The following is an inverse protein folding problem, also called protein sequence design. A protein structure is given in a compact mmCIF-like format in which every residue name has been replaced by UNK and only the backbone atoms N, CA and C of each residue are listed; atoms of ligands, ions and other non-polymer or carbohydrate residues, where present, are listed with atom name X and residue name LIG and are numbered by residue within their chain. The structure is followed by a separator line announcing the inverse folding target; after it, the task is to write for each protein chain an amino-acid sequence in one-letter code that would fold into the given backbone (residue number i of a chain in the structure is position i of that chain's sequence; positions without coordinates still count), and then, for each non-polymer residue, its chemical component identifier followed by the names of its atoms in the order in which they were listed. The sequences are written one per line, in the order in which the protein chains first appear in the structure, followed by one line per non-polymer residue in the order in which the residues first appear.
data_IF_261024774424
#
_entry.id   IF_261024774424
#
_cell.length_a   1.000
_cell.length_b   1.000
_cell.length_c   1.000
_cell.angle_alpha   90.00
_cell.angle_beta   90.00
_cell.angle_gamma   90.00
#
_symmetry.space_group_name_H-M   'P 1'
#
loop_
_entity.id
_entity.type
_entity.pdbx_description
1 polymer ?
#
# COMPACT_ATOMS: atom_id res chain seq x y z
N UNK A 1 16.00 22.89 13.35
CA UNK A 1 15.81 21.84 14.05
C UNK A 1 15.21 21.36 15.59
N UNK A 2 14.37 20.34 15.58
CA UNK A 2 13.34 20.16 17.09
C UNK A 2 14.45 19.52 17.82
N UNK A 3 13.82 19.80 18.98
CA UNK A 3 14.35 19.32 20.22
C UNK A 3 13.15 18.35 20.76
N UNK A 4 12.94 17.02 20.79
CA UNK A 4 11.63 16.52 21.23
C UNK A 4 12.24 15.85 22.55
N UNK A 5 11.73 16.01 23.48
CA UNK A 5 11.60 15.87 24.74
C UNK A 5 10.78 14.33 25.33
N UNK A 6 11.12 12.90 26.13
CA UNK A 6 9.98 12.65 26.58
C UNK A 6 10.58 11.64 27.48
N UNK A 7 9.81 11.43 28.50
CA UNK A 7 10.43 10.58 30.16
C UNK A 7 11.01 9.45 29.35
N UNK A 8 10.88 8.89 28.66
CA UNK A 8 11.57 7.30 28.26
C UNK A 8 11.25 7.74 26.32
N UNK A 9 12.45 7.39 25.28
CA UNK A 9 12.88 6.95 24.20
C UNK A 9 12.81 5.80 23.97
N UNK A 10 11.29 5.22 23.73
CA UNK A 10 11.04 3.57 23.50
C UNK A 10 11.17 3.41 22.24
N UNK A 11 11.22 2.56 21.44
CA UNK A 11 11.27 1.67 20.06
C UNK A 11 10.01 2.41 18.84
N UNK A 12 8.60 2.34 19.68
CA UNK A 12 7.71 2.92 19.20
C UNK A 12 8.07 4.55 19.19
N UNK A 13 8.29 4.99 19.85
CA UNK A 13 8.32 6.87 19.65
C UNK A 13 9.12 6.90 19.03
N UNK A 14 10.75 6.61 19.26
CA UNK A 14 11.74 6.60 17.79
C UNK A 14 11.25 6.19 16.64
N UNK A 15 10.47 5.84 16.09
CA UNK A 15 9.69 4.93 14.74
C UNK A 15 9.54 6.01 14.37
N UNK A 16 7.94 6.64 15.21
CA UNK A 16 7.10 6.97 14.80
C UNK A 16 7.43 9.22 14.44
N UNK A 17 8.61 9.10 15.95
CA UNK A 17 9.38 10.81 15.37
C UNK A 17 9.42 10.19 14.21
N UNK A 18 10.66 9.12 13.97
CA UNK A 18 11.35 9.38 12.56
C UNK A 18 10.01 9.32 11.47
N UNK A 19 9.14 8.92 11.33
CA UNK A 19 8.32 9.04 9.85
C UNK A 19 7.41 10.40 10.37
N UNK A 20 7.30 10.81 10.87
CA UNK A 20 6.35 12.23 11.06
C UNK A 20 7.49 13.37 10.55
N UNK A 21 8.52 12.93 11.55
CA UNK A 21 9.74 15.11 11.22
C UNK A 21 10.33 13.90 10.21
N UNK A 22 11.06 13.53 10.82
CA UNK A 22 11.84 13.16 9.45
C UNK A 22 11.66 13.01 7.71
N UNK A 23 10.89 11.75 8.46
CA UNK A 23 9.97 10.93 6.47
C UNK A 23 9.08 12.08 5.50
N UNK A 24 8.07 12.64 6.79
CA UNK A 24 6.73 12.84 6.24
C UNK A 24 7.24 14.66 6.05
N UNK A 25 7.65 15.31 6.84
CA UNK A 25 7.83 16.96 7.28
C UNK A 25 8.89 17.34 6.70
N UNK A 26 10.05 16.32 6.52
CA UNK A 26 11.37 16.51 6.35
C UNK A 26 12.08 17.99 6.99
N UNK A 27 11.48 17.68 8.30
CA UNK A 27 12.49 18.25 9.69
C UNK A 27 13.25 17.94 10.14
N UNK A 28 14.33 18.15 10.38
CA UNK A 28 15.58 17.75 11.27
C UNK A 28 15.44 17.74 12.55
N UNK A 29 15.60 16.49 13.39
CA UNK A 29 15.25 16.27 14.97
C UNK A 29 15.50 15.85 15.75
N UNK A 30 15.90 15.72 17.40
CA UNK A 30 16.39 14.93 18.10
C UNK A 30 15.24 14.60 19.24
N UNK A 31 15.69 13.41 19.84
CA UNK A 31 14.87 12.71 20.87
C UNK A 31 16.08 12.60 22.10
N UNK A 32 15.34 13.10 23.31
CA UNK A 32 16.08 13.31 24.48
C UNK A 32 15.39 12.88 26.08
N UNK A 33 15.92 12.38 26.61
CA UNK A 33 14.96 12.15 27.88
C UNK A 33 15.61 12.86 29.16
N UNK A 34 16.47 13.82 28.78
CA UNK A 34 17.39 14.72 30.16
C UNK A 34 16.68 15.60 30.11
N UNK A 35 15.39 15.97 31.13
CA UNK A 35 14.38 17.75 30.99
C UNK A 35 15.50 18.42 31.47
N UNK A 36 16.57 18.53 31.81
CA UNK A 36 17.23 19.82 32.42
C UNK A 36 18.31 20.30 31.02
N UNK A 37 18.69 19.46 30.10
CA UNK A 37 19.00 19.66 29.10
C UNK A 37 18.13 20.25 27.65
N UNK A 38 16.81 19.70 28.19
CA UNK A 38 15.69 20.14 27.49
C UNK A 38 15.20 21.71 27.73
N UNK A 39 14.84 22.06 28.68
CA UNK A 39 14.61 22.94 29.63
C UNK A 39 15.94 24.56 29.20
N UNK A 40 16.86 24.15 28.99
CA UNK A 40 17.94 25.15 28.76
C UNK A 40 18.45 25.14 27.46
N UNK A 41 17.88 24.34 26.45
CA UNK A 41 17.97 24.14 24.40
C UNK A 41 17.30 25.69 24.44
N UNK A 42 17.69 26.32 23.72
CA UNK A 42 17.67 27.20 22.62
C UNK A 42 16.79 26.62 21.58
N UNK A 43 16.42 25.65 21.22
CA UNK A 43 15.89 25.07 19.77
C UNK A 43 14.60 25.13 20.13
N UNK A 44 13.36 25.01 18.98
CA UNK A 44 12.28 24.92 18.80
C UNK A 44 12.17 23.89 19.41
N UNK A 45 10.78 23.29 20.61
CA UNK A 45 11.32 22.42 21.28
C UNK A 45 9.69 21.45 21.33
N UNK A 46 9.80 20.12 20.60
CA UNK A 46 8.35 19.74 21.47
C UNK A 46 8.13 18.62 22.52
N UNK A 47 7.45 19.00 23.24
CA UNK A 47 7.78 18.35 24.30
C UNK A 47 6.51 16.96 24.37
N UNK A 48 6.57 16.19 24.21
CA UNK A 48 5.64 14.95 24.83
C UNK A 48 5.90 13.89 26.06
N UNK A 49 5.41 14.66 26.93
CA UNK A 49 5.30 13.78 28.78
C UNK A 49 3.83 14.41 28.98
N UNK A 50 3.78 14.52 30.09
CA UNK A 50 2.59 14.87 31.08
C UNK A 50 3.20 16.34 31.68
N UNK A 51 4.40 16.88 31.42
CA UNK A 51 4.36 18.04 31.68
C UNK A 51 4.08 19.10 30.68
N UNK A 52 3.87 20.47 31.44
CA UNK A 52 3.88 21.22 30.24
C UNK A 52 4.76 22.54 30.53
N UNK A 53 5.34 23.26 29.38
CA UNK A 53 5.97 24.18 28.91
C UNK A 53 5.97 25.46 28.00
N UNK A 54 6.16 26.39 28.21
CA UNK A 54 5.24 27.50 27.75
C UNK A 54 6.29 27.63 26.56
N UNK A 55 7.22 27.61 26.03
CA UNK A 55 8.59 27.53 25.23
C UNK A 55 8.86 26.32 23.75
N UNK A 56 7.76 25.48 24.30
CA UNK A 56 7.59 24.17 24.00
C UNK A 56 6.27 23.87 22.95
N UNK A 57 6.41 23.09 22.24
CA UNK A 57 5.35 22.57 21.93
C UNK A 57 4.80 21.39 22.68
N UNK A 58 3.51 21.35 23.18
CA UNK A 58 3.14 20.47 24.29
C UNK A 58 2.22 19.36 23.54
N UNK A 59 2.78 18.10 23.62
CA UNK A 59 1.77 16.71 23.21
C UNK A 59 2.02 15.74 24.06
N UNK A 60 0.22 15.71 24.68
CA UNK A 60 0.52 14.90 26.09
C UNK A 60 0.22 13.31 25.26
N UNK A 61 1.24 12.38 26.47
CA UNK A 61 1.09 11.16 25.59
C UNK A 61 -0.20 9.92 26.34
N UNK A 62 0.00 9.36 24.97
CA UNK A 62 -1.14 8.21 24.89
C UNK A 62 -0.34 7.03 26.03
N UNK A 63 -0.48 6.16 26.68
CA UNK A 63 0.24 5.02 26.88
C UNK A 63 0.43 4.06 26.21
N UNK A 64 0.26 3.99 24.83
CA UNK A 64 0.34 3.03 23.58
C UNK A 64 2.04 3.26 23.32
N UNK A 65 2.48 4.17 23.02
CA UNK A 65 3.78 4.27 22.99
C UNK A 65 5.30 3.51 23.58
N UNK A 66 4.53 3.64 25.56
CA UNK A 66 5.78 3.17 26.28
C UNK A 66 5.09 1.48 26.59
N UNK A 67 3.69 1.32 26.49
CA UNK A 67 3.93 -0.40 26.11
C UNK A 67 4.67 -1.16 25.91
N UNK A 68 4.99 -2.19 26.15
CA UNK A 68 5.72 -3.32 25.85
C UNK A 68 5.34 -4.44 25.38
N UNK A 69 3.59 -4.79 26.06
CA UNK A 69 2.80 -5.60 25.66
C UNK A 69 1.73 -5.43 24.72
N UNK A 70 1.18 -6.02 23.34
CA UNK A 70 0.19 -6.06 22.40
C UNK A 70 -0.72 -6.59 23.24
N UNK A 71 -1.80 -5.35 23.31
CA UNK A 71 -3.10 -5.40 24.39
C UNK A 71 -4.02 -4.47 23.94
N UNK A 72 -5.09 -4.91 24.15
CA UNK A 72 -6.76 -3.80 23.29
C UNK A 72 -6.49 -2.36 23.86
N UNK A 73 -6.59 -1.73 23.15
CA UNK A 73 -6.63 -0.14 23.28
C UNK A 73 -8.26 0.36 23.26
N UNK A 74 -8.03 0.77 24.54
CA UNK A 74 -10.02 2.00 24.59
C UNK A 74 -9.48 2.86 23.30
N UNK A 75 -10.23 2.74 22.22
CA UNK A 75 -10.41 4.09 21.41
C UNK A 75 -11.71 4.84 21.26
N UNK A 76 -11.79 5.81 21.42
CA UNK A 76 -12.82 6.98 21.71
C UNK A 76 -13.20 7.50 20.42
N UNK A 77 -13.37 7.73 19.32
CA UNK A 77 -13.54 8.23 18.14
C UNK A 77 -13.97 9.93 18.64
N UNK A 78 -13.96 11.03 17.70
CA UNK A 78 -13.89 11.91 18.14
C UNK A 78 -13.70 12.91 16.69
N UNK A 79 -14.68 14.07 16.04
CA UNK A 79 -14.27 15.09 15.05
C UNK A 79 -13.33 16.01 15.20
N UNK A 80 -12.26 16.60 14.54
CA UNK A 80 -11.64 17.45 14.85
C UNK A 80 -11.66 17.59 13.41
N UNK A 81 -11.74 19.05 13.28
CA UNK A 81 -11.83 19.87 11.77
C UNK A 81 -12.32 18.82 10.50
N UNK A 82 -13.44 18.70 11.17
CA UNK A 82 -14.41 17.37 9.76
C UNK A 82 -13.57 16.14 9.89
N UNK A 83 -12.52 15.15 10.45
CA UNK A 83 -12.07 14.69 10.65
C UNK A 83 -12.32 13.82 11.66
N UNK A 84 -12.25 12.79 11.61
CA UNK A 84 -11.83 11.42 12.77
C UNK A 84 -10.42 11.74 13.42
N UNK A 85 -10.69 11.86 14.67
CA UNK A 85 -9.43 11.54 15.74
C UNK A 85 -9.59 10.48 17.29
N UNK A 86 -8.59 10.11 17.52
CA UNK A 86 -8.70 9.39 18.68
C UNK A 86 -7.34 9.36 19.57
N UNK A 87 -7.63 8.31 20.77
CA UNK A 87 -6.41 9.40 22.20
C UNK A 87 -6.36 10.47 22.61
N UNK A 88 -7.69 11.12 22.62
CA UNK A 88 -8.20 12.46 23.20
C UNK A 88 -7.39 12.95 23.71
N UNK A 89 -6.48 14.04 24.59
CA UNK A 89 -5.94 14.44 25.37
C UNK A 89 -6.71 16.04 25.74
N UNK A 90 -6.23 16.25 27.11
CA UNK A 90 -6.82 17.60 27.87
C UNK A 90 -5.83 18.54 28.13
N UNK A 91 -5.28 19.67 27.43
CA UNK A 91 -4.30 20.43 27.94
C UNK A 91 -2.92 20.43 27.09
N UNK A 92 -2.96 20.09 25.94
CA UNK A 92 -1.93 20.38 24.71
C UNK A 92 -1.84 21.22 24.02
N UNK A 93 -1.01 21.40 23.16
CA UNK A 93 -0.83 22.38 21.99
C UNK A 93 -1.84 21.76 20.57
N UNK A 94 -1.81 20.07 20.76
CA UNK A 94 -2.91 19.59 19.95
C UNK A 94 -3.66 18.95 20.72
N UNK A 95 -5.00 18.34 19.89
CA UNK A 95 -6.32 18.32 20.96
C UNK A 95 -6.26 16.99 21.33
N UNK A 96 -5.28 15.69 20.55
CA UNK A 96 -5.09 14.24 20.89
C UNK A 96 -3.81 13.87 20.55
N UNK A 97 -3.38 12.92 21.35
CA UNK A 97 -1.95 12.00 20.62
C UNK A 97 -1.55 11.67 19.42
N UNK A 98 -1.47 12.37 18.67
CA UNK A 98 -1.14 12.40 17.06
C UNK A 98 0.32 11.08 16.90
N UNK A 99 0.93 11.24 17.79
CA UNK A 99 2.30 10.33 18.04
C UNK A 99 1.53 9.31 17.74
N UNK A 100 1.05 8.54 19.12
CA UNK A 100 0.14 7.49 19.28
C UNK A 100 -0.73 7.01 18.36
N UNK A 101 -1.57 7.86 17.91
CA UNK A 101 -2.49 7.54 16.80
C UNK A 101 -1.90 7.07 15.60
N UNK A 102 -1.19 7.77 14.86
CA UNK A 102 -0.54 7.65 13.56
C UNK A 102 0.29 6.43 13.93
N UNK A 103 0.94 5.80 15.23
CA UNK A 103 1.67 4.40 15.35
C UNK A 103 0.51 3.13 15.21
N UNK A 104 -0.55 3.62 16.13
CA UNK A 104 -1.34 2.66 15.85
C UNK A 104 -1.93 2.54 14.44
N UNK A 105 -2.11 3.23 13.58
CA UNK A 105 -2.75 2.68 12.07
C UNK A 105 -1.57 2.22 11.61
N UNK A 106 -0.26 2.63 11.13
CA UNK A 106 0.75 2.61 10.64
C UNK A 106 1.46 1.30 10.81
N UNK A 107 1.08 0.94 12.40
CA UNK A 107 1.57 -0.63 12.69
C UNK A 107 0.55 -1.43 12.44
N UNK A 108 -0.62 -1.47 12.29
CA UNK A 108 -1.67 -2.15 11.85
C UNK A 108 -2.01 -2.97 13.51
N UNK A 109 -1.66 -2.00 14.20
CA UNK A 109 -1.86 -2.47 15.87
C UNK A 109 -3.04 -3.38 15.78
N UNK A 110 -3.99 -3.09 15.66
CA UNK A 110 -5.15 -3.81 15.27
C UNK A 110 -5.50 -5.48 14.76
N UNK A 111 -4.30 -5.53 14.12
CA UNK A 111 -4.49 -7.59 13.18
C UNK A 111 -3.35 -8.29 14.02
N UNK A 112 -3.04 -7.52 14.92
CA UNK A 112 -1.65 -8.57 16.30
C UNK A 112 -2.73 -8.79 17.27
N UNK A 113 -4.41 -8.37 17.35
CA UNK A 113 -5.11 -8.69 18.47
C UNK A 113 -6.11 -9.81 17.68
N UNK A 114 -7.01 -10.33 18.64
CA UNK A 114 -8.19 -11.84 18.46
C UNK A 114 -9.06 -10.84 16.99
N UNK A 115 -9.03 -10.86 15.84
CA UNK A 115 -9.53 -10.35 15.38
C UNK A 115 -10.61 -11.49 13.95
N UNK A 116 -11.61 -10.97 13.14
CA UNK A 116 -12.51 -11.81 12.68
C UNK A 116 -11.64 -11.99 11.14
N UNK A 117 -11.19 -13.05 10.39
CA UNK A 117 -10.70 -13.10 9.08
C UNK A 117 -11.83 -13.14 8.03
N UNK A 118 -11.54 -12.93 6.78
CA UNK A 118 -12.15 -13.40 5.81
C UNK A 118 -12.45 -14.34 4.86
N UNK A 119 -13.16 -14.89 3.97
CA UNK A 119 -13.24 -16.37 3.47
C UNK A 119 -11.74 -16.27 3.08
N UNK A 120 -10.83 -15.73 2.35
CA UNK A 120 -9.55 -15.42 2.33
C UNK A 120 -8.24 -15.73 3.16
N UNK A 121 -8.96 -16.31 4.33
CA UNK A 121 -8.15 -16.04 5.56
C UNK A 121 -7.00 -14.47 5.78
N UNK A 122 -7.77 -13.34 5.40
CA UNK A 122 -7.03 -12.20 5.68
C UNK A 122 -7.48 -11.37 6.57
N UNK A 123 -6.93 -10.55 7.22
CA UNK A 123 -7.81 -9.29 8.27
C UNK A 123 -9.28 -9.01 7.37
N UNK A 124 -10.01 -9.35 7.97
CA UNK A 124 -11.93 -8.56 7.32
C UNK A 124 -11.70 -7.01 7.71
N UNK A 125 -11.79 -6.60 6.38
CA UNK A 125 -12.12 -5.09 6.39
C UNK A 125 -13.08 -4.96 7.21
N UNK A 126 -14.00 -5.17 7.61
CA UNK A 126 -15.18 -4.91 8.79
C UNK A 126 -14.41 -4.52 10.06
N UNK A 127 -13.22 -5.63 10.42
CA UNK A 127 -12.69 -5.12 11.61
C UNK A 127 -12.22 -3.87 11.94
N UNK A 128 -11.42 -3.17 11.12
CA UNK A 128 -11.07 -2.23 10.84
C UNK A 128 -11.57 -1.20 11.79
N UNK A 129 -11.03 -0.26 12.48
CA UNK A 129 -11.22 1.14 13.36
C UNK A 129 -12.07 1.67 12.12
N UNK A 130 -10.81 2.58 10.73
CA UNK A 130 -11.40 2.87 9.61
C UNK A 130 -12.61 2.55 8.96
N UNK A 131 -12.96 1.21 8.93
CA UNK A 131 -14.36 0.52 8.20
C UNK A 131 -15.22 1.42 9.47
N UNK A 132 -15.13 0.96 10.71
CA UNK A 132 -16.16 1.29 11.44
C UNK A 132 -16.47 2.70 12.16
N UNK A 133 -15.52 3.53 11.68
CA UNK A 133 -15.64 4.90 12.15
C UNK A 133 -15.90 5.25 10.82
N UNK A 134 -15.89 4.62 9.62
CA UNK A 134 -16.31 5.13 8.51
C UNK A 134 -14.96 6.92 8.07
N UNK A 135 -13.81 6.34 7.79
CA UNK A 135 -12.12 6.87 7.27
C UNK A 135 -11.76 5.97 6.59
N UNK A 136 -12.22 5.08 5.89
CA UNK A 136 -11.39 4.35 5.18
C UNK A 136 -10.66 5.04 3.54
N UNK A 137 -12.15 5.85 3.34
CA UNK A 137 -11.75 6.75 2.08
C UNK A 137 -10.90 7.85 2.00
N UNK A 138 -10.03 7.97 3.01
CA UNK A 138 -8.79 8.93 3.51
C UNK A 138 -8.03 8.77 3.91
N UNK A 139 -6.88 9.13 3.56
CA UNK A 139 -5.42 8.97 3.94
C UNK A 139 -4.86 10.29 5.64
N UNK A 140 -6.19 9.53 6.34
CA UNK A 140 -6.28 10.56 7.53
C UNK A 140 -5.27 10.68 8.41
N UNK A 141 -4.00 9.82 8.26
CA UNK A 141 -2.70 10.04 9.20
C UNK A 141 -2.13 11.30 8.48
N UNK A 142 -1.98 11.28 6.81
CA UNK A 142 -1.06 12.62 6.10
C UNK A 142 -1.99 13.85 6.45
N UNK A 143 -3.54 13.63 6.49
CA UNK A 143 -4.74 15.06 7.01
C UNK A 143 -4.11 15.80 9.14
N UNK A 144 -3.64 14.35 9.47
CA UNK A 144 -3.18 15.17 10.62
C UNK A 144 -2.04 15.62 10.95
N UNK A 145 -1.47 15.26 9.76
CA UNK A 145 0.09 15.93 9.65
C UNK A 145 0.54 17.37 9.36
N UNK A 146 -0.25 17.72 8.28
CA UNK A 146 -0.80 18.70 8.00
C UNK A 146 -1.59 19.46 8.72
N UNK A 147 -2.08 19.05 9.96
CA UNK A 147 -2.61 20.12 10.90
C UNK A 147 -1.53 20.17 11.76
N UNK A 148 -0.69 19.13 12.05
CA UNK A 148 0.14 19.59 12.71
C UNK A 148 0.95 19.76 12.28
N UNK A 149 2.02 19.94 10.97
CA UNK A 149 2.88 21.28 10.55
C UNK A 149 2.46 22.55 10.71
N UNK A 150 0.56 22.80 10.27
CA UNK A 150 0.33 23.92 10.37
C UNK A 150 0.97 24.69 12.18
N UNK A 151 0.47 23.85 13.18
CA UNK A 151 0.09 24.11 14.53
C UNK A 151 1.41 24.45 14.73
N UNK A 152 2.75 23.61 14.63
CA UNK A 152 3.95 23.71 14.62
C UNK A 152 4.75 25.00 14.41
N UNK A 153 4.25 25.72 12.65
CA UNK A 153 4.34 26.62 12.26
C UNK A 153 3.74 27.71 13.12
N UNK A 154 2.72 27.31 13.01
CA UNK A 154 2.02 29.15 14.30
C UNK A 154 3.17 29.36 15.50
N UNK A 155 3.86 28.30 16.02
CA UNK A 155 4.73 28.18 17.26
C UNK A 155 6.15 28.82 17.11
N UNK A 156 6.68 27.81 15.96
CA UNK A 156 7.76 28.22 15.51
C UNK A 156 7.82 28.54 13.94
N UNK A 157 7.72 29.48 13.35
CA UNK A 157 7.73 30.08 12.39
C UNK A 157 8.45 30.37 11.66
N UNK A 158 9.80 29.76 11.91
CA UNK A 158 11.13 29.89 10.98
C UNK A 158 11.63 28.59 10.71
N UNK A 159 10.94 27.50 11.15
CA UNK A 159 11.37 25.90 10.86
C UNK A 159 11.59 26.01 9.85
N UNK A 160 12.57 24.84 9.03
CA UNK A 160 12.78 24.51 7.75
C UNK A 160 11.73 22.82 8.04
N UNK A 161 11.01 22.87 6.47
CA UNK A 161 10.51 21.95 6.44
C UNK A 161 10.51 21.19 5.32
N UNK A 162 10.60 20.60 4.51
CA UNK A 162 10.11 19.53 3.49
C UNK A 162 9.35 18.50 2.64
N UNK A 163 7.73 19.04 2.51
CA UNK A 163 7.24 18.30 2.09
C UNK A 163 7.43 17.44 0.84
N UNK A 164 6.83 16.02 0.78
CA UNK A 164 6.70 15.45 -0.49
C UNK A 164 5.82 16.11 -1.80
N UNK A 165 6.42 15.61 -2.61
CA UNK A 165 5.20 16.15 -3.89
C UNK A 165 4.07 15.18 -4.09
N UNK A 166 3.24 15.13 -4.56
CA UNK A 166 1.97 14.49 -5.14
C UNK A 166 2.68 13.58 -6.36
N UNK A 167 2.60 12.17 -6.14
CA UNK A 167 2.83 10.93 -7.06
C UNK A 167 2.33 9.70 -7.18
N UNK A 168 2.27 9.82 -8.51
CA UNK A 168 1.18 8.41 -9.29
C UNK A 168 2.12 7.56 -9.50
N UNK A 169 2.04 6.18 -9.28
CA UNK A 169 2.93 4.84 -9.42
C UNK A 169 1.94 4.16 -10.22
N UNK A 170 1.13 3.93 -11.63
CA UNK A 170 0.17 2.73 -12.25
C UNK A 170 1.33 1.41 -11.47
N UNK A 171 0.06 0.61 -11.20
CA UNK A 171 0.61 -0.77 -11.14
C UNK A 171 -0.21 -1.57 -11.36
N UNK A 172 0.47 -3.07 -11.97
CA UNK A 172 -0.28 -3.98 -12.77
C UNK A 172 0.07 -5.41 -12.25
N UNK A 173 -1.13 -5.92 -12.28
CA UNK A 173 -0.72 -7.51 -11.82
C UNK A 173 -1.02 -8.77 -12.66
N UNK A 174 -0.24 -9.15 -12.83
CA UNK A 174 -0.14 -10.42 -14.23
C UNK A 174 -1.17 -11.59 -13.68
N UNK A 175 -1.96 -11.58 -13.32
CA UNK A 175 -2.31 -13.23 -12.56
C UNK A 175 -2.52 -13.95 -13.92
N UNK A 176 -2.81 -13.56 -14.99
CA UNK A 176 -3.33 -14.14 -16.47
C UNK A 176 -2.88 -13.85 -17.39
N UNK A 177 -1.78 -13.64 -17.94
CA UNK A 177 -1.28 -13.11 -19.29
C UNK A 177 -1.84 -13.54 -20.07
N UNK A 178 -2.73 -14.13 -20.41
CA UNK A 178 -3.56 -15.19 -22.17
C UNK A 178 -4.62 -15.36 -21.75
N UNK A 179 -5.68 -15.06 -21.91
CA UNK A 179 -7.01 -15.75 -22.15
C UNK A 179 -7.49 -17.55 -23.16
N UNK A 180 -6.48 -17.35 -23.59
CA UNK A 180 -6.28 -18.21 -24.53
C UNK A 180 -5.25 -18.61 -25.03
N UNK A 181 -3.89 -17.90 -24.92
CA UNK A 181 -2.77 -18.63 -25.74
C UNK A 181 -1.80 -18.80 -25.06
N UNK A 182 -1.28 -20.06 -25.27
CA UNK A 182 -0.39 -20.56 -24.79
C UNK A 182 -0.31 -21.50 -23.13
N UNK A 183 -1.73 -21.77 -23.20
CA UNK A 183 -2.09 -22.16 -22.02
C UNK A 183 -2.33 -23.93 -22.68
N UNK A 184 -2.12 -24.30 -23.97
CA UNK A 184 -1.71 -25.56 -24.06
C UNK A 184 -3.22 -26.26 -24.64
N UNK A 185 -3.36 -27.15 -25.28
CA UNK A 185 -4.05 -28.09 -25.73
C UNK A 185 -5.06 -28.78 -25.09
N UNK A 186 -5.23 -29.17 -23.66
CA UNK A 186 -6.15 -29.72 -23.00
C UNK A 186 -6.96 -28.50 -22.21
N UNK A 187 -6.19 -27.68 -21.59
CA UNK A 187 -7.01 -26.67 -21.72
C UNK A 187 -7.72 -25.55 -22.43
N UNK A 188 -7.88 -25.73 -23.94
CA UNK A 188 -8.15 -24.89 -24.49
C UNK A 188 -9.40 -26.09 -24.78
N UNK A 189 -9.45 -27.04 -25.03
CA UNK A 189 -10.30 -28.27 -25.40
C UNK A 189 -11.52 -28.05 -24.36
N UNK A 190 -10.99 -28.36 -22.88
CA UNK A 190 -11.81 -28.27 -21.89
C UNK A 190 -12.33 -26.82 -21.56
N UNK A 191 -11.54 -25.71 -21.65
CA UNK A 191 -12.75 -24.17 -21.91
C UNK A 191 -13.67 -24.14 -22.77
N UNK A 192 -12.91 -25.35 -23.87
CA UNK A 192 -14.26 -24.65 -25.29
C UNK A 192 -15.31 -25.63 -24.58
N UNK A 193 -15.37 -27.13 -24.41
CA UNK A 193 -16.44 -27.90 -23.99
C UNK A 193 -17.31 -27.02 -22.94
N UNK A 194 -17.16 -26.43 -21.85
CA UNK A 194 -17.50 -25.88 -20.74
C UNK A 194 -18.15 -24.88 -21.36
N UNK A 195 -17.59 -23.39 -22.55
CA UNK A 195 -17.99 -22.69 -22.93
C UNK A 195 -17.40 -22.27 -24.31
N UNK A 196 -18.24 -22.97 -25.52
CA UNK A 196 -17.86 -22.57 -26.84
C UNK A 196 -17.63 -20.99 -27.28
N UNK A 197 -16.47 -20.68 -27.89
CA UNK A 197 -16.19 -19.59 -28.18
C UNK A 197 -15.78 -19.44 -29.51
N UNK A 198 -16.21 -18.51 -30.91
CA UNK A 198 -15.56 -18.27 -31.51
C UNK A 198 -14.49 -17.51 -31.48
N UNK A 199 -14.34 -16.67 -30.88
CA UNK A 199 -12.83 -15.80 -30.20
C UNK A 199 -11.97 -16.74 -29.81
N UNK A 200 -12.16 -17.60 -29.08
CA UNK A 200 -10.76 -18.55 -28.67
C UNK A 200 -10.42 -18.93 -30.07
N UNK A 201 -11.29 -19.66 -31.02
CA UNK A 201 -10.68 -20.61 -32.13
C UNK A 201 -10.02 -19.25 -33.08
N UNK A 202 -10.56 -18.04 -33.43
CA UNK A 202 -9.74 -16.91 -33.58
C UNK A 202 -8.62 -16.43 -33.22
N UNK A 203 -7.98 -16.27 -31.88
CA UNK A 203 -7.46 -15.94 -30.94
C UNK A 203 -6.24 -17.38 -31.44
N UNK A 204 -6.87 -18.77 -31.15
CA UNK A 204 -6.08 -19.71 -31.56
C UNK A 204 -5.30 -20.14 -33.48
N UNK A 205 -6.10 -19.20 -33.59
CA UNK A 205 -6.20 -19.48 -35.05
C UNK A 205 -4.94 -18.07 -35.73
N UNK A 206 -4.42 -17.21 -34.97
CA UNK A 206 -3.86 -15.82 -35.20
C UNK A 206 -4.46 -14.89 -35.68
N UNK A 207 -5.78 -15.20 -35.81
CA UNK A 207 -6.72 -14.02 -36.69
C UNK A 207 -7.03 -13.08 -35.69
N UNK A 208 -7.24 -13.24 -34.37
CA UNK A 208 -7.60 -11.89 -33.37
C UNK A 208 -6.50 -12.13 -32.48
N UNK A 209 -6.30 -10.88 -31.86
CA UNK A 209 -5.26 -10.90 -30.31
C UNK A 209 -5.79 -11.29 -29.54
N UNK A 210 -4.87 -12.13 -28.86
CA UNK A 210 -5.93 -12.42 -26.85
C UNK A 210 -6.16 -11.36 -26.42
N UNK A 211 -7.51 -11.12 -25.34
CA UNK A 211 -8.01 -10.39 -25.17
C UNK A 211 -7.67 -9.58 -23.89
N UNK A 212 -6.69 -10.84 -22.59
CA UNK A 212 -6.20 -10.41 -22.06
C UNK A 212 -4.72 -9.79 -22.37
N UNK A 213 -4.08 -9.23 -23.85
CA UNK A 213 -3.11 -8.82 -24.27
C UNK A 213 -3.35 -7.49 -24.56
N UNK A 214 -3.13 -6.52 -23.17
CA UNK A 214 -2.92 -5.12 -23.53
C UNK A 214 -1.76 -4.25 -23.37
N UNK A 215 -0.78 -5.16 -23.75
CA UNK A 215 0.49 -4.48 -23.04
C UNK A 215 1.13 -3.40 -24.45
N UNK A 216 0.65 -3.33 -25.57
CA UNK A 216 0.92 -2.38 -26.28
C UNK A 216 -0.10 -1.26 -25.94
N UNK A 217 -0.93 -0.92 -25.45
CA UNK A 217 -1.99 0.04 -25.76
C UNK A 217 -1.35 0.72 -23.95
N UNK A 218 -0.99 -0.12 -23.39
CA UNK A 218 -0.01 0.48 -21.60
C UNK A 218 0.94 1.42 -22.06
N UNK A 219 1.80 0.34 -23.20
CA UNK A 219 3.03 1.03 -23.92
C UNK A 219 2.90 2.38 -24.57
N UNK A 220 1.69 2.67 -25.03
CA UNK A 220 1.80 3.77 -25.64
C UNK A 220 1.05 4.73 -24.02
N UNK A 221 0.42 4.62 -23.36
CA UNK A 221 -0.09 5.10 -22.47
C UNK A 221 1.10 5.89 -21.62
N UNK A 222 1.73 4.22 -21.08
CA UNK A 222 3.11 5.53 -20.38
C UNK A 222 4.00 6.39 -21.13
N UNK A 223 4.14 5.94 -22.34
CA UNK A 223 5.12 7.25 -23.40
C UNK A 223 4.33 8.40 -23.31
N UNK A 224 3.18 8.23 -23.54
CA UNK A 224 2.45 9.58 -23.81
C UNK A 224 1.59 10.55 -22.48
N UNK A 225 2.25 9.69 -21.09
CA UNK A 225 2.07 10.40 -19.75
C UNK A 225 2.89 10.01 -18.90
N UNK A 226 4.74 9.89 -19.60
CA UNK A 226 5.74 9.76 -19.15
C UNK A 226 5.50 8.95 -17.93
N UNK A 227 4.67 7.89 -17.71
CA UNK A 227 4.36 7.30 -16.67
C UNK A 227 5.54 5.99 -16.48
N UNK A 228 5.43 5.98 -15.03
CA UNK A 228 6.76 4.50 -14.33
C UNK A 228 5.99 3.67 -13.58
N UNK A 229 5.25 2.21 -14.40
CA UNK A 229 5.04 1.60 -13.91
C UNK A 229 5.47 0.69 -13.43
N UNK A 230 4.61 0.07 -12.25
CA UNK A 230 5.57 -1.24 -11.28
C UNK A 230 4.40 -2.57 -12.06
N UNK A 231 5.35 -3.38 -12.52
CA UNK A 231 4.42 -4.91 -13.02
C UNK A 231 4.75 -5.96 -12.04
N UNK A 232 3.55 -6.63 -11.75
CA UNK A 232 3.50 -7.48 -10.64
C UNK A 232 3.24 -9.24 -11.27
N UNK A 233 4.13 -9.81 -11.16
CA UNK A 233 4.01 -11.45 -12.13
C UNK A 233 3.87 -12.49 -11.35
N UNK A 234 3.26 -13.27 -11.51
CA UNK A 234 2.66 -14.28 -11.10
C UNK A 234 3.06 -15.34 -11.68
N UNK A 235 4.36 -15.67 -11.00
CA UNK A 235 4.98 -16.95 -11.67
C UNK A 235 4.85 -18.22 -10.79
N UNK A 236 3.36 -18.19 -10.65
CA UNK A 236 3.52 -20.13 -9.39
C UNK A 236 4.06 -21.26 -10.37
N UNK A 237 4.81 -22.07 -9.65
CA UNK A 237 5.28 -23.09 -10.06
C UNK A 237 4.30 -24.36 -10.07
N UNK A 238 3.31 -24.18 -9.35
CA UNK A 238 2.07 -25.28 -9.14
C UNK A 238 0.75 -24.08 -9.65
N UNK A 239 -0.38 -25.28 -10.46
CA UNK A 239 -1.53 -24.40 -10.52
C UNK A 239 -2.48 -24.59 -9.82
N UNK A 240 -3.26 -23.68 -9.05
CA UNK A 240 -4.26 -23.75 -7.99
C UNK A 240 -5.76 -23.45 -8.73
N UNK A 241 -6.67 -23.38 -7.56
CA UNK A 241 -7.76 -22.94 -8.04
C UNK A 241 -7.68 -21.32 -7.76
N UNK A 242 -6.45 -20.76 -7.20
CA UNK A 242 -6.07 -19.10 -7.43
C UNK A 242 -5.51 -18.88 -8.27
N UNK A 243 -4.01 -19.95 -8.36
CA UNK A 243 -3.14 -19.21 -9.77
C UNK A 243 -3.31 -20.34 -11.06
N UNK A 244 -3.61 -19.65 -11.69
CA UNK A 244 -4.42 -19.20 -12.88
C UNK A 244 -3.46 -19.25 -14.29
N UNK A 245 -2.34 -19.12 -14.04
CA UNK A 245 -1.58 -18.45 -14.86
C UNK A 245 -0.98 -19.60 -16.19
N UNK A 246 -0.09 -19.16 -17.11
CA UNK A 246 0.64 -20.52 -17.67
C UNK A 246 2.06 -20.82 -16.61
N UNK A 247 2.32 -22.05 -17.60
CA UNK A 247 3.75 -22.11 -17.03
C UNK A 247 4.70 -20.82 -16.45
N UNK A 248 5.21 -20.70 -15.55
CA UNK A 248 6.32 -19.48 -15.16
C UNK A 248 7.99 -20.18 -16.28
N UNK A 249 7.56 -21.17 -16.57
CA UNK A 249 9.52 -21.94 -17.83
C UNK A 249 8.94 -21.80 -19.06
N UNK A 250 7.68 -21.36 -19.23
CA UNK A 250 7.04 -21.19 -20.70
C UNK A 250 7.94 -19.76 -21.78
N UNK A 251 8.19 -20.47 -22.51
CA UNK A 251 9.43 -19.38 -23.33
C UNK A 251 8.72 -17.99 -23.35
N UNK A 252 7.47 -18.27 -23.98
CA UNK A 252 6.12 -16.75 -23.98
C UNK A 252 6.10 -15.90 -22.48
N UNK A 253 5.97 -16.83 -21.00
CA UNK A 253 6.05 -16.19 -19.88
C UNK A 253 7.33 -15.66 -19.45
N UNK A 254 8.09 -16.12 -20.22
CA UNK A 254 9.97 -15.60 -20.09
C UNK A 254 10.05 -14.36 -21.13
N UNK A 255 10.01 -14.47 -22.44
CA UNK A 255 9.13 -13.34 -23.17
C UNK A 255 8.80 -12.19 -22.71
N UNK A 256 7.53 -12.16 -22.16
CA UNK A 256 6.74 -10.96 -21.71
C UNK A 256 7.82 -10.83 -20.69
N UNK A 257 7.80 -11.35 -19.32
CA UNK A 257 8.70 -10.55 -18.69
C UNK A 257 9.92 -10.05 -18.80
N UNK A 258 10.86 -10.35 -19.96
CA UNK A 258 12.01 -9.68 -20.32
C UNK A 258 11.68 -8.62 -20.88
N UNK A 259 10.61 -8.59 -21.56
CA UNK A 259 10.44 -7.55 -22.31
C UNK A 259 9.95 -6.27 -21.60
N UNK A 260 9.24 -6.24 -20.19
CA UNK A 260 8.83 -5.72 -19.70
C UNK A 260 9.70 -5.41 -18.83
N UNK A 261 10.56 -5.89 -18.58
CA UNK A 261 11.82 -5.76 -17.41
C UNK A 261 13.17 -4.92 -18.32
N UNK A 262 12.80 -4.98 -19.23
CA UNK A 262 13.84 -3.61 -20.37
C UNK A 262 13.24 -2.41 -19.99
N UNK A 263 12.12 -2.07 -19.96
CA UNK A 263 11.27 -1.16 -19.53
C UNK A 263 11.02 -0.16 -18.77
N UNK A 264 10.35 -1.71 -17.43
CA UNK A 264 10.04 -1.08 -16.39
C UNK A 264 10.21 -1.43 -15.02
N UNK A 265 9.94 -1.00 -13.88
CA UNK A 265 10.37 -1.95 -13.05
C UNK A 265 9.44 -3.09 -12.56
N UNK A 266 9.44 -4.01 -12.26
CA UNK A 266 9.07 -5.30 -12.36
C UNK A 266 9.09 -5.87 -10.99
N UNK A 267 7.95 -6.17 -10.61
CA UNK A 267 8.22 -7.20 -9.38
C UNK A 267 7.62 -8.63 -8.90
N UNK A 268 7.91 -9.34 -8.00
CA UNK A 268 7.11 -10.57 -7.52
C UNK A 268 5.79 -10.43 -7.22
N UNK A 269 4.59 -11.04 -7.86
CA UNK A 269 3.47 -11.41 -7.78
C UNK A 269 3.58 -13.02 -6.84
N UNK A 270 3.98 -13.57 -5.50
CA UNK A 270 3.96 -14.57 -4.65
C UNK A 270 3.02 -14.87 -4.87
N UNK A 271 3.08 -16.42 -5.11
CA UNK A 271 1.99 -17.53 -5.30
C UNK A 271 0.55 -17.62 -4.35
N UNK A 272 -0.08 -18.20 -4.00
CA UNK A 272 -1.03 -18.19 -2.99
C UNK A 272 -0.53 -19.82 -2.10
N UNK A 273 0.53 -20.17 -2.22
CA UNK A 273 0.88 -20.92 -1.69
C UNK A 273 2.17 -20.65 -1.02
N UNK A 274 3.28 -19.71 -1.77
CA UNK A 274 4.29 -18.56 -1.32
C UNK A 274 3.57 -18.12 -0.32
N UNK A 275 2.86 -17.57 0.21
CA UNK A 275 2.81 -17.17 1.39
C UNK A 275 2.72 -18.09 2.89
N UNK A 276 2.88 -19.05 3.15
CA UNK A 276 2.71 -20.23 4.02
C UNK A 276 4.24 -20.90 4.07
N UNK A 277 5.09 -20.41 2.54
CA UNK A 277 6.06 -21.38 2.54
C UNK A 277 7.58 -20.17 1.58
N UNK A 278 8.02 -20.79 2.50
CA UNK A 278 9.62 -19.75 2.73
C UNK A 278 10.59 -20.41 1.22
N UNK A 279 10.31 -21.27 0.91
CA UNK A 279 10.99 -22.41 -0.03
C UNK A 279 10.35 -21.99 -1.54
N UNK A 280 9.04 -22.00 -1.27
CA UNK A 280 8.30 -21.82 -2.64
C UNK A 280 8.49 -20.29 -3.62
N UNK A 281 8.46 -19.29 -1.79
CA UNK A 281 9.07 -18.08 -2.41
C UNK A 281 10.15 -17.34 -2.59
N UNK A 282 11.47 -17.82 -2.24
CA UNK A 282 12.37 -17.84 -2.93
C UNK A 282 12.83 -18.77 -4.18
N UNK A 283 12.12 -19.49 -4.09
CA UNK A 283 11.92 -20.17 -5.91
C UNK A 283 11.62 -19.46 -6.97
N UNK A 284 9.82 -19.17 -6.90
CA UNK A 284 9.31 -18.13 -7.75
C UNK A 284 9.89 -16.82 -7.61
N UNK A 285 10.67 -15.74 -6.81
CA UNK A 285 11.48 -15.32 -6.89
C UNK A 285 12.31 -15.12 -7.80
N UNK A 286 13.51 -16.23 -7.45
CA UNK A 286 14.72 -16.23 -8.83
C UNK A 286 14.29 -17.08 -9.69
N UNK A 287 13.05 -17.82 -10.24
CA UNK A 287 12.26 -17.71 -11.52
C UNK A 287 12.12 -16.32 -11.94
N UNK A 288 11.87 -15.10 -11.64
CA UNK A 288 11.49 -13.74 -11.81
C UNK A 288 12.52 -13.30 -12.54
N UNK A 289 13.71 -13.28 -11.73
CA UNK A 289 14.73 -13.07 -11.39
C UNK A 289 15.37 -13.63 -12.66
N UNK A 290 15.28 -14.62 -13.06
CA UNK A 290 16.25 -15.46 -14.27
C UNK A 290 15.53 -15.10 -15.36
N UNK A 291 14.08 -15.40 -15.62
CA UNK A 291 13.18 -14.69 -16.63
C UNK A 291 13.45 -13.27 -17.06
N UNK A 292 13.63 -12.77 -16.07
CA UNK A 292 13.53 -10.92 -16.51
C UNK A 292 15.37 -10.04 -16.52
N UNK A 293 16.04 -11.09 -15.74
CA UNK A 293 17.54 -10.65 -15.96
C UNK A 293 17.49 -9.46 -14.95
N UNK A 294 16.85 -8.97 -14.02
CA UNK A 294 17.07 -8.36 -12.94
C UNK A 294 17.37 -8.70 -11.53
N UNK A 295 17.24 -8.24 -10.48
CA UNK A 295 17.08 -8.76 -8.79
C UNK A 295 15.65 -8.35 -8.54
N UNK A 296 15.04 -8.77 -7.94
CA UNK A 296 13.70 -8.80 -7.31
C UNK A 296 13.65 -8.38 -6.43
N UNK A 297 13.06 -7.15 -6.01
CA UNK A 297 13.31 -6.20 -4.75
C UNK A 297 11.62 -6.23 -4.30
N UNK A 298 10.59 -6.37 -5.20
CA UNK A 298 9.39 -5.64 -4.76
C UNK A 298 8.26 -6.50 -4.89
N UNK A 299 7.60 -6.88 -4.22
CA UNK A 299 6.54 -7.92 -3.79
C UNK A 299 5.18 -7.24 -3.88
N UNK A 300 4.22 -7.70 -4.76
CA UNK A 300 2.94 -7.64 -4.22
C UNK A 300 2.30 -9.16 -3.93
N UNK A 301 1.61 -9.53 -2.84
CA UNK A 301 0.82 -10.73 -2.42
C UNK A 301 -0.40 -10.70 -3.80
N UNK A 302 -0.38 -11.82 -4.10
CA UNK A 302 -1.84 -12.46 -5.02
C UNK A 302 -3.24 -12.60 -3.84
N UNK A 303 -4.24 -11.95 -4.33
CA UNK A 303 -5.17 -11.92 -4.00
C UNK A 303 -5.07 -10.70 -2.54
N UNK A 304 -3.89 -9.59 -2.38
CA UNK A 304 -3.73 -9.34 -1.49
C UNK A 304 -3.47 -10.03 0.13
N UNK A 305 -3.22 -11.23 -0.04
CA UNK A 305 -3.23 -12.69 1.37
C UNK A 305 -2.18 -12.27 1.82
N UNK A 306 -1.99 -11.83 2.74
CA UNK A 306 -1.11 -11.62 4.34
C UNK A 306 -1.42 -11.51 4.98
N UNK A 307 -0.57 -12.22 6.14
CA UNK A 307 -1.39 -12.21 7.66
C UNK A 307 0.51 -11.71 8.25
N UNK A 308 0.14 -10.59 9.18
CA UNK A 308 0.54 -9.94 9.79
C UNK A 308 1.27 -10.95 11.49
N UNK A 309 2.88 -11.33 12.30
CA UNK A 309 3.89 -10.54 11.12
C UNK A 309 4.45 -11.78 9.80
N UNK A 310 4.27 -12.57 10.27
CA UNK A 310 4.56 -14.07 9.20
C UNK A 310 5.36 -13.84 7.80
N UNK A 311 3.93 -13.09 7.09
CA UNK A 311 4.61 -12.55 5.96
C UNK A 311 5.23 -11.83 5.14
N UNK A 312 5.69 -10.41 6.09
CA UNK A 312 6.31 -9.67 6.12
C UNK A 312 7.86 -10.50 6.62
N UNK A 313 8.00 -11.39 7.48
CA UNK A 313 8.97 -11.53 7.78
C UNK A 313 9.87 -12.48 6.60
N UNK A 314 8.77 -12.93 6.50
CA UNK A 314 9.25 -14.38 4.89
C UNK A 314 9.74 -13.26 3.89
N UNK A 315 8.81 -12.14 3.40
CA UNK A 315 9.45 -11.26 2.69
C UNK A 315 11.05 -10.29 3.09
N UNK A 316 10.85 -10.14 4.43
CA UNK A 316 12.81 -9.82 4.20
C UNK A 316 13.67 -10.57 4.42
N UNK A 317 13.09 -12.36 4.75
CA UNK A 317 14.29 -13.19 4.43
C UNK A 317 14.05 -13.70 3.23
N UNK A 318 13.12 -13.84 2.06
CA UNK A 318 13.17 -13.47 0.85
C UNK A 318 14.18 -12.04 0.43
N UNK A 319 14.58 -11.53 0.97
CA UNK A 319 15.57 -10.31 0.31
C UNK A 319 14.68 -9.58 -0.80
N UNK A 320 12.79 -9.62 -0.01
CA UNK A 320 11.98 -8.34 -0.39
C UNK A 320 12.77 -6.91 0.41
N UNK A 321 12.61 -6.27 -0.19
CA UNK A 321 12.61 -4.78 0.65
C UNK A 321 11.30 -3.69 0.07
N UNK A 322 10.53 -3.81 -0.63
CA UNK A 322 9.74 -2.91 -0.97
C UNK A 322 8.11 -3.91 -1.08
N UNK A 323 7.08 -4.37 -0.23
CA UNK A 323 5.73 -4.54 -0.22
C UNK A 323 4.65 -3.64 -0.61
N UNK A 324 4.08 -3.96 -1.96
CA UNK A 324 2.58 -3.30 -2.16
C UNK A 324 1.53 -3.81 -1.58
N UNK A 325 1.08 -4.28 -0.84
CA UNK A 325 0.01 -5.27 -0.83
C UNK A 325 -0.82 -4.60 0.37
N UNK A 326 -0.34 -3.00 1.02
CA UNK A 326 -0.59 -2.66 2.59
C UNK A 326 -2.53 -2.12 1.68
N UNK A 327 -2.87 -2.61 1.14
CA UNK A 327 -4.59 -2.52 0.62
C UNK A 327 -5.47 -3.42 1.45
N UNK A 328 -6.72 -3.46 1.40
CA UNK A 328 -7.80 -4.34 1.27
C UNK A 328 -8.67 -5.15 -0.19
N UNK A 329 -8.08 -6.41 0.20
CA UNK A 329 -8.89 -6.99 -0.87
C UNK A 329 -10.45 -7.40 -1.34
N UNK A 330 -10.97 -6.91 -0.70
CA UNK A 330 -12.23 -6.84 -0.21
C UNK A 330 -13.43 -5.51 -0.63
N UNK A 331 -12.22 -4.22 -0.27
CA UNK A 331 -12.86 -2.84 -1.14
C UNK A 331 -11.64 -2.39 -1.10
N UNK A 332 -11.93 -1.14 -1.46
CA UNK A 332 -11.07 0.49 -2.19
C UNK A 332 -11.22 1.09 -0.38
N UNK A 333 -9.82 1.18 -0.21
CA UNK A 333 -9.35 2.27 0.49
C UNK A 333 -8.10 2.32 1.15
N UNK A 334 -7.86 3.04 1.97
CA UNK A 334 -6.45 3.54 3.09
C UNK A 334 -6.26 2.09 4.06
N UNK A 335 -5.83 1.43 3.66
CA UNK A 335 -5.59 -0.05 5.39
C UNK A 335 -5.15 0.53 6.19
N UNK A 336 -3.68 1.22 5.93
CA UNK A 336 -2.92 1.76 7.56
C UNK A 336 -2.95 3.72 7.26
N UNK A 337 -4.40 3.88 6.73
CA UNK A 337 -4.80 5.03 7.00
C UNK A 337 -4.22 6.31 6.39
N UNK A 338 -2.65 5.95 5.29
CA UNK A 338 -1.71 6.60 4.75
C UNK A 338 -1.51 6.74 3.20
N UNK A 339 -1.44 7.87 2.72
CA UNK A 339 -1.34 7.80 1.26
C UNK A 339 0.36 7.65 1.29
N UNK A 340 1.81 7.71 2.34
CA UNK A 340 2.58 7.70 1.88
C UNK A 340 3.46 6.61 2.55
N UNK A 341 4.55 5.85 1.67
CA UNK A 341 5.15 4.86 2.10
C UNK A 341 5.85 4.92 3.47
N UNK A 342 5.91 3.73 4.17
CA UNK A 342 6.27 3.61 5.73
C UNK A 342 6.91 2.16 5.81
N UNK A 343 8.21 2.49 6.67
CA UNK A 343 8.72 1.04 7.19
C UNK A 343 7.80 0.12 7.82
N UNK A 344 7.96 -1.51 7.87
CA UNK A 344 7.28 -2.49 8.58
C UNK A 344 7.46 -2.09 10.17
N UNK A 345 6.72 -1.59 10.97
CA UNK A 345 7.23 -1.87 12.57
C UNK A 345 6.84 -3.27 12.97
N UNK A 346 7.83 -3.95 13.33
CA UNK A 346 7.72 -5.41 13.72
C UNK A 346 7.25 -5.55 15.06
N UNK A 347 6.04 -5.52 15.49
CA UNK A 347 5.41 -4.71 16.90
C UNK A 347 5.53 -6.21 17.74
N UNK A 348 5.64 -7.52 17.39
CA UNK A 348 5.83 -8.36 18.20
C UNK A 348 7.36 -8.60 18.63
N UNK A 349 8.45 -8.00 17.52
CA UNK A 349 9.80 -7.85 18.24
C UNK A 349 10.59 -6.22 18.35
N UNK A 350 9.32 -5.29 18.44
CA UNK A 350 9.70 -4.15 19.28
C UNK A 350 10.75 -3.81 18.06
N UNK A 351 10.70 -3.35 16.89
CA UNK A 351 11.96 -3.47 15.96
C UNK A 351 11.44 -2.59 14.79
N UNK A 352 11.69 -1.58 14.23
CA UNK A 352 11.24 -0.95 12.87
C UNK A 352 11.98 -1.71 11.62
N UNK A 353 11.61 -2.22 10.74
CA UNK A 353 12.15 -3.11 10.07
C UNK A 353 12.93 -2.00 8.92
N UNK A 354 13.38 -2.84 7.62
CA UNK A 354 13.81 -2.65 6.39
C UNK A 354 12.88 -2.60 5.11
N UNK A 355 11.91 -3.40 5.25
CA UNK A 355 10.28 -3.75 4.71
C UNK A 355 9.97 -2.40 4.27
N UNK A 356 10.31 -1.71 2.98
CA UNK A 356 9.04 -0.44 2.98
C UNK A 356 7.39 -1.02 2.45
N UNK A 357 6.85 -0.40 3.13
CA UNK A 357 5.19 -0.79 2.60
C UNK A 357 4.58 0.34 1.77
N UNK A 358 4.92 0.07 0.48
CA UNK A 358 3.51 1.26 0.12
C UNK A 358 2.06 1.06 -0.19
N UNK A 359 1.61 1.44 0.45
CA UNK A 359 -0.06 1.35 0.47
C UNK A 359 -0.77 2.06 -0.62
N UNK A 360 -1.54 0.74 -1.36
CA UNK A 360 -2.76 1.05 -2.48
C UNK A 360 -4.11 1.36 -2.05
N UNK A 361 -4.77 2.55 -2.61
CA UNK A 361 -6.36 2.82 -2.16
C UNK A 361 -7.19 2.01 -3.15
N UNK A 362 -6.84 2.31 -4.37
CA UNK A 362 -8.00 1.53 -5.53
C UNK A 362 -7.45 0.33 -6.21
N UNK A 363 -8.31 -0.80 -6.41
CA UNK A 363 -8.11 -1.87 -7.19
C UNK A 363 -9.43 -2.25 -7.91
N UNK A 364 -8.84 -2.42 -9.44
CA UNK A 364 -10.14 -2.59 -10.31
C UNK A 364 -11.16 -4.06 -10.32
N UNK A 365 -10.60 -4.90 -9.34
CA UNK A 365 -11.08 -6.02 -8.83
C UNK A 365 -11.93 -6.17 -7.91
N UNK A 366 -11.75 -5.12 -6.69
CA UNK A 366 -12.51 -4.75 -5.78
C UNK A 366 -13.83 -3.68 -6.40
N UNK A 367 -13.78 -2.75 -6.96
CA UNK A 367 -14.80 -2.22 -7.58
C UNK A 367 -15.85 -3.28 -8.53
N UNK A 368 -15.40 -4.16 -9.21
CA UNK A 368 -15.80 -4.71 -10.43
C UNK A 368 -16.19 -6.20 -9.30
N UNK A 369 -15.28 -7.25 -8.83
CA UNK A 369 -16.07 -8.19 -7.98
C UNK A 369 -16.39 -8.13 -6.80
N UNK A 370 -16.57 -7.07 -5.83
CA UNK A 370 -16.86 -7.31 -5.04
C UNK A 370 -18.14 -6.12 -4.58
N UNK A 371 -17.48 -4.55 -4.94
CA UNK A 371 -18.33 -3.75 -5.18
C UNK A 371 -19.54 -3.32 -6.09
N UNK A 372 -19.60 -4.65 -6.98
CA UNK A 372 -20.28 -4.57 -7.69
C UNK A 372 -20.67 -3.17 -8.93
N UNK A 373 -19.40 -2.27 -8.84
CA UNK A 373 -19.74 -1.49 -9.66
C UNK A 373 -19.01 -1.39 -11.48
N UNK A 374 -20.10 -0.76 -12.00
CA UNK A 374 -19.51 -0.49 -13.71
C UNK A 374 -18.52 0.56 -13.81
N UNK A 375 -17.80 0.86 -14.92
CA UNK A 375 -16.44 1.54 -15.10
C UNK A 375 -16.58 2.95 -14.46
N UNK A 376 -18.02 3.31 -14.82
CA UNK A 376 -18.18 4.56 -14.69
C UNK A 376 -18.33 5.01 -13.09
N UNK A 377 -18.66 4.16 -12.26
CA UNK A 377 -19.04 4.04 -10.92
C UNK A 377 -17.56 4.19 -10.27
N UNK A 378 -16.46 3.08 -10.93
CA UNK A 378 -14.92 2.95 -10.63
C UNK A 378 -14.66 3.95 -10.79
N UNK A 379 -14.83 4.98 -12.08
CA UNK A 379 -14.15 5.87 -12.47
C UNK A 379 -14.25 7.03 -11.00
N UNK A 380 -15.73 7.37 -10.81
CA UNK A 380 -15.83 8.19 -9.48
C UNK A 380 -15.28 8.09 -8.39
N UNK A 381 -14.80 6.64 -7.95
CA UNK A 381 -14.36 5.94 -7.10
C UNK A 381 -12.91 6.36 -6.93
N UNK A 382 -11.98 6.30 -8.43
CA UNK A 382 -10.96 6.45 -8.44
C UNK A 382 -10.59 7.68 -8.64
N UNK A 383 -10.94 8.51 -9.09
CA UNK A 383 -10.91 10.19 -9.03
C UNK A 383 -10.96 10.51 -7.39
N UNK A 384 -11.87 10.48 -7.14
CA UNK A 384 -11.89 10.39 -5.39
C UNK A 384 -10.49 10.11 -4.61
N UNK A 385 -10.32 8.83 -5.03
CA UNK A 385 -9.05 8.45 -4.44
C UNK A 385 -7.42 9.33 -4.89
N UNK A 386 -7.82 9.71 -6.20
CA UNK A 386 -7.02 10.84 -6.62
C UNK A 386 -6.68 12.05 -5.95
N UNK A 387 -7.86 12.84 -5.80
CA UNK A 387 -7.93 13.91 -4.94
C UNK A 387 -7.83 13.94 -4.03
N UNK A 388 -8.14 12.65 -3.24
CA UNK A 388 -7.56 12.28 -2.00
C UNK A 388 -6.18 12.22 -1.53
N UNK A 389 -5.22 11.83 -2.22
CA UNK A 389 -3.89 12.09 -2.53
C UNK A 389 -3.04 13.36 -2.76
N UNK A 390 -3.87 13.80 -3.93
CA UNK A 390 -3.08 14.97 -4.22
C UNK A 390 -3.56 16.16 -3.07
N UNK A 391 -4.43 16.30 -2.36
CA UNK A 391 -4.97 16.98 -1.68
C UNK A 391 -3.48 16.99 0.07
N UNK A 392 -3.29 15.85 -0.38
CA UNK A 392 -1.85 15.78 1.22
C UNK A 392 -0.98 15.38 0.70
N UNK A 393 -0.39 15.73 -0.78
CA UNK A 393 0.37 15.50 -1.47
C UNK A 393 1.41 13.97 -1.39
N UNK A 394 0.18 13.08 -1.54
CA UNK A 394 0.59 11.73 -0.75
C UNK A 394 0.69 10.78 -2.32
N UNK A 395 1.60 9.90 -2.18
CA UNK A 395 0.94 8.40 -3.29
C UNK A 395 0.44 7.99 -3.71
N UNK A 396 -0.28 8.20 -4.69
CA UNK A 396 -1.80 7.17 -5.20
C UNK A 396 -1.23 5.78 -6.30
N UNK A 397 -0.91 4.76 -5.33
CA UNK A 397 -0.81 3.78 -5.84
C UNK A 397 -2.19 3.11 -6.03
N UNK A 398 -2.33 2.69 -7.60
CA UNK A 398 -3.98 1.67 -8.05
C UNK A 398 -3.54 0.52 -8.76
N UNK A 399 -4.18 -0.57 -8.44
CA UNK A 399 -4.08 -1.62 -9.31
C UNK A 399 -5.14 -2.17 -10.12
N UNK A 400 -4.41 -2.30 -11.35
CA UNK A 400 -5.00 -2.83 -12.29
C UNK A 400 -4.63 -4.37 -13.14
N UNK A 401 -5.43 -4.92 -13.02
CA UNK A 401 -5.10 -6.10 -14.12
C UNK A 401 -5.00 -6.06 -15.67
N UNK A 402 -4.41 -6.47 -15.86
CA UNK A 402 -4.20 -6.77 -17.39
C UNK A 402 -5.04 -6.70 -18.70
N UNK A 403 -6.78 -7.92 -17.63
CA UNK A 403 -7.48 -8.28 -18.69
C UNK A 403 -8.38 -7.11 -18.04
N UNK A 404 -8.51 -6.36 -17.38
CA UNK A 404 -9.78 -5.34 -17.44
C UNK A 404 -8.97 -4.27 -18.21
N UNK A 405 -8.00 -4.23 -18.84
CA UNK A 405 -7.14 -3.51 -19.88
C UNK A 405 -7.19 -4.10 -21.12
N UNK A 406 -7.91 -5.08 -21.29
CA UNK A 406 -7.88 -5.79 -22.59
C UNK A 406 -9.15 -5.40 -23.59
N UNK A 407 -9.68 -6.71 -23.99
CA UNK A 407 -10.45 -6.62 -25.18
C UNK A 407 -11.73 -7.65 -24.60
N UNK A 408 -11.82 -8.54 -23.27
CA UNK A 408 -12.64 -8.95 -22.89
C UNK A 408 -13.45 -8.23 -22.64
N UNK A 409 -15.05 -8.63 -23.44
CA UNK A 409 -16.93 -8.10 -23.42
C UNK A 409 -17.00 -8.20 -21.85
N UNK A 410 -16.42 -9.08 -20.97
CA UNK A 410 -16.85 -8.87 -19.55
C UNK A 410 -16.31 -7.33 -18.70
N UNK A 411 -15.35 -7.00 -19.44
CA UNK A 411 -14.67 -5.83 -19.02
C UNK A 411 -14.84 -4.39 -19.37
N UNK A 412 -16.05 -4.40 -20.80
CA UNK A 412 -15.67 -3.32 -21.40
C UNK A 412 -15.91 -2.40 -20.86
N UNK A 413 -15.39 -1.26 -21.44
CA UNK A 413 -15.14 0.13 -20.93
C UNK A 413 -14.66 0.17 -20.07
N UNK A 414 -13.74 -0.50 -18.86
CA UNK A 414 -12.97 -0.14 -18.43
C UNK A 414 -11.33 0.42 -18.86
N UNK A 415 -11.21 -0.04 -20.00
CA UNK A 415 -9.86 0.25 -20.80
C UNK A 415 -9.69 1.86 -20.80
N UNK A 416 -11.21 2.08 -21.57
CA UNK A 416 -11.29 3.58 -22.18
C UNK A 416 -11.58 4.10 -20.63
N UNK A 417 -12.25 3.90 -19.50
CA UNK A 417 -11.81 4.61 -18.35
C UNK A 417 -10.60 5.00 -17.71
N UNK A 418 -9.52 3.92 -17.68
CA UNK A 418 -8.30 3.90 -17.63
C UNK A 418 -7.63 5.08 -18.25
N UNK A 419 -7.73 5.34 -19.58
CA UNK A 419 -7.39 6.17 -20.37
C UNK A 419 -7.55 7.94 -20.17
N UNK A 420 -9.12 7.63 -19.78
CA UNK A 420 -9.51 8.59 -19.75
C UNK A 420 -9.09 9.14 -18.24
N UNK A 421 -8.95 8.21 -17.00
CA UNK A 421 -8.23 9.05 -15.85
C UNK A 421 -6.83 9.28 -16.22
N UNK A 422 -5.69 9.07 -16.79
CA UNK A 422 -4.59 8.70 -16.60
C UNK A 422 -4.55 10.01 -18.13
N UNK A 423 -5.49 10.82 -18.60
CA UNK A 423 -5.48 11.94 -19.57
C UNK A 423 -5.63 13.03 -18.90
N UNK A 424 -5.93 12.99 -17.30
CA UNK A 424 -6.26 14.23 -16.05
C UNK A 424 -4.94 14.11 -14.86
N UNK A 425 -3.89 13.34 -15.67
CA UNK A 425 -2.65 13.42 -14.39
C UNK A 425 -2.02 14.76 -14.92
N UNK A 426 -1.36 15.46 -13.82
CA UNK A 426 -0.41 16.43 -14.05
C UNK A 426 0.68 16.03 -14.61
N UNK A 427 1.23 17.04 -15.94
CA UNK A 427 2.06 16.83 -16.66
C UNK A 427 3.40 16.81 -16.15
#
# INVERSE_FOLDING_TARGET
MILIYAHTATKRLQYICKFIFKEQLGIAYSLTIDEINFKEHNADKVNYSDLIFDDAFNVKPHSLLFEKNIQRQQINCFEENGYKAFFKNSGGDFSFDIFAASFYLLSRYEEHLPHKKDMYNRYAHEQSLAFKENFLNIPLVNIWLHDLLKQILKKFPSIKYQLTAFNFIPTYDIDIAWSYRHKGLLRNIGGFLKKPSMERLRVLAGLKKDPYNCYDFLNELHKEHNLEPIYFFLVATSKSQYDKNISPYANSMWQLIRTHAKKYDIGLHPSWRSNEDIVILKKERKILEEAGHVHIKKSRQHYIKFNLPQTMERLLEAGIENDHSMGYGSINGFRASVASPFFWYDLKKEVATRLLMHPFCFMDANSFYEQKQNAEEAYKELIHYYEQCEKVNGTLITIFHNHFLGSDKQFARWKEMYRHFTSQLPR
#
